data_IF_229712671155
#
_entry.id   IF_229712671155
#
_cell.length_a   1.000
_cell.length_b   1.000
_cell.length_c   1.000
_cell.angle_alpha   90.00
_cell.angle_beta   90.00
_cell.angle_gamma   90.00
#
_symmetry.space_group_name_H-M   'P 1'
#
loop_
_entity.id
_entity.type
_entity.pdbx_description
1 polymer ?
#
# COMPACT_ATOMS: atom_id res chain seq x y z
N UNK A 1 21.06 -6.14 -13.09
CA UNK A 1 19.86 -6.26 -13.03
C UNK A 1 19.58 -6.62 -11.26
N UNK A 2 20.22 -6.73 -10.36
CA UNK A 2 20.25 -6.95 -8.98
C UNK A 2 20.09 -5.57 -8.10
N UNK A 3 20.28 -4.48 -9.09
CA UNK A 3 20.43 -2.89 -7.76
C UNK A 3 19.44 -2.64 -8.01
N UNK A 4 18.53 -2.90 -9.30
CA UNK A 4 17.10 -2.38 -9.15
C UNK A 4 15.73 -2.94 -8.25
N UNK A 5 16.35 -3.87 -8.08
CA UNK A 5 15.21 -4.94 -7.27
C UNK A 5 15.69 -4.83 -5.34
N UNK A 6 16.96 -4.34 -5.33
CA UNK A 6 17.39 -3.88 -4.13
C UNK A 6 16.90 -2.27 -3.82
N UNK A 7 16.62 -1.19 -4.38
CA UNK A 7 16.41 0.17 -4.50
C UNK A 7 14.67 0.04 -4.18
N UNK A 8 14.08 -0.78 -4.90
CA UNK A 8 12.52 -0.63 -5.06
C UNK A 8 12.03 -1.37 -3.17
N UNK A 9 12.57 -2.23 -2.49
CA UNK A 9 12.64 -2.94 -1.20
C UNK A 9 12.97 -1.41 0.00
N UNK A 10 14.16 -0.74 -0.76
CA UNK A 10 14.85 0.30 0.72
C UNK A 10 13.29 1.50 0.59
N UNK A 11 12.62 1.66 -0.45
CA UNK A 11 11.43 2.42 -0.15
C UNK A 11 10.23 1.75 0.86
N UNK A 12 9.94 0.44 0.91
CA UNK A 12 8.94 -0.10 1.46
C UNK A 12 8.46 0.11 2.97
N UNK A 13 7.92 1.03 3.18
CA UNK A 13 6.99 1.04 4.50
C UNK A 13 7.41 -0.24 5.56
N UNK A 14 8.18 -0.24 6.42
CA UNK A 14 8.17 -1.86 7.42
C UNK A 14 7.27 -2.32 7.67
N UNK A 15 6.74 -3.46 7.90
CA UNK A 15 5.19 -4.35 8.97
C UNK A 15 5.36 -3.16 9.95
N UNK A 16 4.54 -3.14 10.21
CA UNK A 16 3.99 -2.13 11.74
C UNK A 16 4.14 -3.25 12.78
N UNK A 17 4.35 -3.00 14.14
CA UNK A 17 4.24 -3.86 15.36
C UNK A 17 2.95 -4.60 15.40
N UNK A 18 2.52 -5.45 16.20
CA UNK A 18 0.95 -5.70 16.30
C UNK A 18 0.75 -4.89 17.41
N UNK A 19 -0.70 -4.07 17.08
CA UNK A 19 -1.12 -3.30 18.69
C UNK A 19 -1.75 -4.33 19.40
N UNK A 20 -1.45 -4.43 20.82
CA UNK A 20 -2.19 -4.63 21.76
C UNK A 20 -3.40 -4.77 21.71
N UNK A 21 -4.55 -6.14 21.84
CA UNK A 21 -5.62 -6.48 21.91
C UNK A 21 -6.74 -4.87 21.96
N UNK A 22 -6.58 -4.22 23.17
CA UNK A 22 -7.43 -3.02 23.52
C UNK A 22 -7.24 -2.35 22.24
N UNK A 23 -6.14 -1.80 21.62
CA UNK A 23 -5.98 -0.60 20.67
C UNK A 23 -5.96 -1.27 19.30
N UNK A 24 -5.94 -2.94 18.85
CA UNK A 24 -6.35 -3.57 17.81
C UNK A 24 -7.27 -2.75 16.87
N UNK A 25 -8.33 -2.40 17.25
CA UNK A 25 -8.89 -1.35 16.43
C UNK A 25 -8.70 -0.21 15.53
N UNK A 26 -7.68 0.09 15.80
CA UNK A 26 -7.25 1.15 15.56
C UNK A 26 -6.92 1.58 13.85
N UNK A 27 -7.03 0.55 13.58
CA UNK A 27 -6.13 0.12 11.72
C UNK A 27 -7.50 0.11 10.96
N UNK A 28 -8.89 0.28 11.61
CA UNK A 28 -9.99 0.86 10.84
C UNK A 28 -10.22 2.09 10.52
N UNK A 29 -9.31 2.56 11.31
CA UNK A 29 -9.15 4.72 10.89
C UNK A 29 -8.42 4.70 9.77
N UNK A 30 -7.85 3.50 8.91
CA UNK A 30 -7.28 3.47 7.61
C UNK A 30 -8.08 3.04 6.67
N UNK A 31 -9.03 2.46 6.98
CA UNK A 31 -10.49 2.38 5.80
C UNK A 31 -11.27 3.33 6.49
N UNK A 32 -11.55 4.34 7.08
CA UNK A 32 -12.81 5.26 6.92
C UNK A 32 -12.65 6.23 6.02
N UNK A 33 -13.85 6.57 5.85
CA UNK A 33 -14.22 7.13 4.75
C UNK A 33 -13.34 8.87 4.54
N UNK A 34 -13.45 9.26 6.11
CA UNK A 34 -12.27 10.87 6.24
C UNK A 34 -10.98 10.44 5.64
N UNK A 35 -10.31 9.40 6.31
CA UNK A 35 -8.92 9.17 5.78
C UNK A 35 -8.55 8.80 4.56
N UNK A 36 -9.69 8.00 3.80
CA UNK A 36 -9.63 7.89 2.19
C UNK A 36 -9.73 9.46 1.65
N UNK A 37 -10.35 10.49 2.08
CA UNK A 37 -10.58 11.40 1.38
C UNK A 37 -9.40 12.68 2.04
N UNK A 38 -8.87 12.07 2.94
CA UNK A 38 -7.49 12.96 3.44
C UNK A 38 -6.48 13.25 2.56
N UNK A 39 -6.52 11.30 2.11
CA UNK A 39 -5.06 10.81 1.27
C UNK A 39 -5.67 11.16 -0.09
N UNK A 40 -6.74 10.76 -0.61
CA UNK A 40 -7.24 11.41 -2.27
C UNK A 40 -6.72 12.72 -2.53
N UNK A 41 -7.14 14.11 -1.23
CA UNK A 41 -7.23 15.49 -1.37
C UNK A 41 -5.54 15.71 -1.23
N UNK A 42 -4.97 15.07 -0.61
CA UNK A 42 -2.89 15.37 -0.51
C UNK A 42 -2.72 14.82 -1.93
N UNK A 43 -3.08 14.14 -3.04
CA UNK A 43 -2.23 13.45 -4.25
C UNK A 43 -3.02 14.31 -4.95
N UNK A 44 -4.75 14.76 -4.87
CA UNK A 44 -5.30 15.97 -5.51
C UNK A 44 -4.20 17.03 -5.49
N UNK A 45 -4.16 17.42 -4.44
CA UNK A 45 -3.53 18.91 -4.46
C UNK A 45 -1.92 18.86 -5.14
N UNK A 46 -0.65 17.91 -4.67
CA UNK A 46 0.16 17.32 -5.50
C UNK A 46 -0.50 17.67 -6.90
N UNK A 47 -0.97 16.85 -7.40
CA UNK A 47 -1.68 16.63 -8.71
C UNK A 47 -1.87 18.19 -9.69
N UNK A 48 -2.48 18.85 -8.74
CA UNK A 48 -2.64 20.37 -8.96
C UNK A 48 -1.33 20.71 -8.69
N UNK A 49 -0.60 21.07 -8.11
CA UNK A 49 0.61 21.66 -7.66
C UNK A 49 0.12 22.88 -6.85
N UNK A 50 -0.74 22.43 -6.13
CA UNK A 50 -1.54 23.44 -4.90
C UNK A 50 -0.36 23.97 -3.98
N UNK A 51 -0.34 25.47 -3.67
CA UNK A 51 0.40 25.94 -2.54
C UNK A 51 0.41 25.36 -0.92
N UNK A 52 -0.80 24.14 -0.96
CA UNK A 52 -0.88 23.58 0.24
C UNK A 52 -0.60 21.84 0.17
N UNK A 53 0.05 21.67 -1.19
CA UNK A 53 0.86 20.72 -1.02
C UNK A 53 2.14 21.15 -0.22
N UNK A 54 2.93 19.69 0.27
CA UNK A 54 4.30 19.85 0.81
C UNK A 54 4.83 18.58 0.33
N UNK A 55 5.82 18.41 0.21
CA UNK A 55 6.54 17.07 -0.08
C UNK A 55 6.46 15.98 1.23
N UNK A 56 6.58 16.95 3.11
CA UNK A 56 6.44 16.01 3.80
C UNK A 56 4.93 15.60 4.08
N UNK A 57 4.01 15.83 3.71
CA UNK A 57 2.50 15.70 3.34
C UNK A 57 2.64 14.33 2.38
N UNK A 58 2.95 14.72 1.34
CA UNK A 58 3.15 13.61 0.18
C UNK A 58 3.85 12.25 0.62
N UNK A 59 4.88 12.37 1.38
CA UNK A 59 5.11 11.56 1.98
C UNK A 59 4.91 10.50 3.23
N UNK A 60 3.98 11.45 3.69
CA UNK A 60 3.22 10.69 4.71
C UNK A 60 1.85 9.50 4.31
N UNK A 61 1.56 10.62 3.41
CA UNK A 61 0.41 9.52 2.04
C UNK A 61 0.28 8.64 1.83
N UNK A 62 1.69 8.90 1.02
CA UNK A 62 2.37 7.35 0.28
C UNK A 62 2.53 6.16 1.50
N UNK A 63 3.41 6.78 2.70
CA UNK A 63 3.74 5.83 4.04
C UNK A 63 2.10 4.98 4.60
N UNK A 64 1.31 6.17 4.61
CA UNK A 64 0.06 5.66 5.24
C UNK A 64 -0.64 4.76 4.14
N UNK A 65 -0.40 5.03 3.05
CA UNK A 65 -0.83 3.90 1.97
C UNK A 65 0.02 2.43 1.89
N UNK A 66 0.82 2.68 2.45
CA UNK A 66 1.63 1.41 2.07
C UNK A 66 1.71 0.37 3.55
N UNK A 67 1.23 1.34 4.99
CA UNK A 67 0.98 0.91 6.48
C UNK A 67 -0.12 -0.07 5.34
N UNK A 68 -1.61 0.57 5.12
CA UNK A 68 -2.89 0.30 4.97
C UNK A 68 -2.56 -1.02 4.29
N UNK A 69 -1.58 -1.46 3.30
CA UNK A 69 -1.27 -2.71 2.07
C UNK A 69 -0.73 -3.45 3.70
N UNK A 70 0.30 -3.16 4.26
CA UNK A 70 0.81 -4.10 5.40
C UNK A 70 -0.11 -4.62 6.33
N UNK A 71 -1.16 -4.01 6.36
CA UNK A 71 -2.13 -4.12 7.36
C UNK A 71 -3.13 -5.23 6.87
N UNK A 72 -3.29 -5.33 5.72
CA UNK A 72 -4.00 -6.25 4.74
C UNK A 72 -2.77 -7.53 3.96
N UNK A 73 -2.22 -7.57 4.16
CA UNK A 73 -1.63 -8.56 4.08
C UNK A 73 -1.33 -9.55 5.40
N UNK A 74 -1.30 -8.61 6.51
CA UNK A 74 -1.21 -9.24 7.77
C UNK A 74 -2.97 -9.72 8.31
N UNK A 75 -3.60 -8.97 8.20
CA UNK A 75 -5.22 -9.36 8.53
C UNK A 75 -5.68 -9.68 6.71
N UNK A 76 -6.26 -10.72 6.87
CA UNK A 76 -7.22 -10.83 5.72
C UNK A 76 -8.20 -9.91 5.73
N UNK A 77 -8.92 -10.30 6.53
CA UNK A 77 -11.10 -9.42 6.88
C UNK A 77 -10.07 -8.41 6.91
N UNK A 78 -9.28 -7.67 6.81
CA UNK A 78 -8.97 -5.65 6.63
C UNK A 78 -8.78 -5.33 5.68
N UNK A 79 -10.14 -4.84 4.73
CA UNK A 79 -10.30 -4.80 3.14
C UNK A 79 -9.63 -2.51 2.78
N UNK A 80 -8.28 -2.71 3.19
CA UNK A 80 -7.68 -1.62 3.03
C UNK A 80 -7.76 -1.13 1.26
N UNK A 81 -7.49 -2.30 0.14
CA UNK A 81 -7.30 -2.25 -1.47
C UNK A 81 -9.01 -2.19 -1.42
N UNK A 82 -9.96 -2.41 -1.74
CA UNK A 82 -11.73 -2.24 -1.81
C UNK A 82 -12.30 -0.71 -1.11
N UNK A 83 -11.18 -0.72 -0.07
CA UNK A 83 -11.22 1.15 0.54
C UNK A 83 -10.66 2.03 -0.31
N UNK A 84 -9.51 1.63 -0.71
CA UNK A 84 -8.84 3.16 -1.16
C UNK A 84 -8.69 3.30 -3.33
N UNK A 85 -9.55 2.17 -3.81
CA UNK A 85 -9.99 1.88 -4.77
C UNK A 85 -11.44 2.42 -5.20
N UNK A 86 -12.39 2.23 -4.15
CA UNK A 86 -13.46 3.23 -3.96
C UNK A 86 -13.24 4.64 -3.89
N UNK A 87 -12.28 4.93 -3.72
CA UNK A 87 -11.87 6.72 -3.48
C UNK A 87 -10.93 6.56 -4.47
N UNK A 88 -10.40 6.17 -5.26
CA UNK A 88 -9.82 5.96 -6.48
C UNK A 88 -8.08 6.74 -6.07
N UNK A 89 -7.56 6.46 -5.01
CA UNK A 89 -6.44 6.78 -4.73
C UNK A 89 -5.18 6.08 -5.66
N UNK A 90 -5.49 4.53 -5.93
CA UNK A 90 -4.33 4.30 -6.97
C UNK A 90 -4.62 4.72 -8.29
N UNK A 91 -5.92 5.50 -8.52
CA UNK A 91 -5.64 5.93 -10.03
C UNK A 91 -5.28 7.37 -9.93
N UNK A 92 -5.14 8.19 -8.46
CA UNK A 92 -4.15 9.05 -8.35
C UNK A 92 -2.77 9.09 -8.15
N UNK A 93 -2.93 7.68 -7.61
CA UNK A 93 -1.03 7.94 -7.72
C UNK A 93 -0.42 7.38 -8.87
N UNK A 94 -1.40 6.71 -10.00
CA UNK A 94 -0.85 6.58 -11.16
C UNK A 94 -0.77 7.55 -12.29
N UNK A 95 -1.51 8.82 -11.52
CA UNK A 95 -1.24 9.79 -12.69
C UNK A 95 -0.20 11.00 -11.68
N UNK A 96 0.29 10.33 -10.53
CA UNK A 96 1.26 11.41 -9.95
C UNK A 96 2.99 10.94 -10.93
N UNK A 97 3.26 9.81 -11.46
CA UNK A 97 4.38 9.17 -11.63
C UNK A 97 5.14 10.18 -12.97
N UNK A 98 6.41 9.90 -12.76
CA UNK A 98 6.99 10.90 -13.48
C UNK A 98 6.66 12.82 -13.42
N UNK A 99 6.33 12.96 -12.49
CA UNK A 99 5.81 14.84 -12.32
C UNK A 99 7.00 15.07 -11.01
N UNK A 100 7.77 16.43 -11.50
CA UNK A 100 8.35 16.76 -10.57
C UNK A 100 8.21 17.18 -9.55
N UNK A 101 7.11 17.06 -9.26
CA UNK A 101 6.44 17.03 -7.73
C UNK A 101 6.61 16.16 -6.66
N UNK A 102 6.60 14.91 -7.27
CA UNK A 102 6.98 13.49 -6.67
C UNK A 102 8.32 13.28 -6.72
N UNK A 103 8.85 13.72 -7.40
CA UNK A 103 10.53 13.36 -7.52
C UNK A 103 11.45 12.94 -6.83
N UNK A 104 11.10 13.39 -5.03
CA UNK A 104 11.60 13.30 -4.19
C UNK A 104 11.06 12.04 -3.12
N UNK A 105 10.14 11.23 -3.98
CA UNK A 105 9.65 10.17 -3.71
C UNK A 105 8.78 9.25 -4.27
N UNK A 106 9.76 9.37 -5.37
CA UNK A 106 9.29 8.32 -6.80
C UNK A 106 9.58 6.98 -6.23
N UNK A 107 10.61 6.72 -5.38
CA UNK A 107 10.87 5.26 -5.46
C UNK A 107 9.80 4.47 -4.76
N UNK A 108 9.26 5.24 -3.67
CA UNK A 108 8.02 5.17 -2.64
C UNK A 108 6.82 4.89 -3.34
N UNK A 109 6.74 6.12 -4.20
CA UNK A 109 5.12 5.55 -5.29
C UNK A 109 5.58 4.69 -6.32
N UNK A 110 7.07 4.51 -6.59
CA UNK A 110 6.86 3.63 -7.33
C UNK A 110 6.99 2.23 -6.95
N UNK A 111 7.29 1.92 -5.96
CA UNK A 111 7.07 0.50 -4.57
C UNK A 111 5.52 0.09 -4.61
N UNK A 112 4.93 1.36 -4.34
CA UNK A 112 3.56 1.21 -3.98
C UNK A 112 2.71 0.93 -5.48
N UNK A 113 3.01 1.48 -6.51
CA UNK A 113 2.51 1.11 -7.83
C UNK A 113 2.68 -0.47 -8.23
N UNK A 114 3.72 -1.20 -7.62
CA UNK A 114 4.12 -2.20 -8.09
C UNK A 114 3.04 -3.27 -7.38
N UNK A 115 3.72 -3.10 -5.52
CA UNK A 115 3.18 -4.00 -4.59
C UNK A 115 1.32 -3.86 -4.92
N UNK A 116 0.60 -2.76 -5.17
CA UNK A 116 -1.24 -2.79 -4.86
C UNK A 116 -1.48 -4.27 -6.12
N UNK A 117 -0.70 -4.29 -7.24
CA UNK A 117 -1.45 -5.94 -7.99
C UNK A 117 -1.48 -6.72 -7.37
N UNK A 118 0.18 -7.16 -6.99
CA UNK A 118 0.48 -8.09 -6.58
C UNK A 118 -0.28 -8.55 -5.39
N UNK A 119 -0.42 -7.78 -3.89
CA UNK A 119 -1.27 -8.12 -3.51
C UNK A 119 -3.10 -8.40 -3.80
N UNK A 120 -3.23 -7.07 -4.53
CA UNK A 120 -4.54 -7.46 -5.25
C UNK A 120 -5.17 -8.96 -5.66
N UNK A 121 -4.27 -9.44 -6.37
CA UNK A 121 -4.47 -10.50 -7.13
C UNK A 121 -4.02 -11.69 -6.45
N UNK A 122 -3.13 -11.88 -5.22
CA UNK A 122 -3.34 -12.62 -4.02
C UNK A 122 -4.49 -12.91 -3.83
N UNK A 123 -5.32 -11.62 -3.30
CA UNK A 123 -6.37 -11.66 -1.89
C UNK A 123 -7.79 -12.21 -2.78
N UNK A 124 -7.72 -11.75 -4.40
CA UNK A 124 -8.79 -12.20 -5.31
C UNK A 124 -8.75 -13.39 -5.79
N UNK A 125 -7.79 -13.97 -5.86
CA UNK A 125 -7.64 -15.31 -7.12
C UNK A 125 -6.86 -16.18 -5.59
N UNK A 126 -5.96 -16.22 -5.26
CA UNK A 126 -5.00 -17.38 -4.70
C UNK A 126 -5.99 -17.50 -3.12
N UNK A 127 -6.47 -16.84 -2.56
CA UNK A 127 -7.51 -16.87 -1.17
C UNK A 127 -8.60 -17.79 -1.83
N UNK A 128 -8.81 -17.54 -3.11
CA UNK A 128 -10.43 -18.17 -3.38
C UNK A 128 -10.08 -19.39 -4.06
N UNK A 129 -9.22 -20.15 -3.62
CA UNK A 129 -8.67 -21.79 -4.13
C UNK A 129 -8.93 -22.14 -3.23
N UNK A 130 -9.73 -23.04 -3.29
CA UNK A 130 -10.38 -24.45 -1.88
C UNK A 130 -8.83 -24.76 -1.66
N UNK A 131 -8.36 -25.30 -0.57
CA UNK A 131 -7.20 -26.32 -0.24
C UNK A 131 -7.26 -27.13 -0.50
N UNK A 132 -7.71 -27.96 -1.32
CA UNK A 132 -7.94 -29.14 -2.33
C UNK A 132 -6.45 -29.50 -3.16
N UNK A 133 -5.65 -29.39 -2.20
CA UNK A 133 -4.50 -30.31 -3.02
C UNK A 133 -3.94 -29.68 -3.97
N UNK A 134 -2.62 -28.81 -3.86
CA UNK A 134 -1.16 -28.83 -4.61
C UNK A 134 -0.41 -28.28 -3.53
N UNK A 135 0.57 -29.17 -3.10
CA UNK A 135 1.77 -28.29 -2.42
C UNK A 135 2.25 -27.87 -3.80
N UNK A 136 2.29 -26.11 -3.98
CA UNK A 136 3.82 -26.06 -4.81
C UNK A 136 4.74 -25.00 -4.04
N UNK A 137 5.86 -25.55 -3.85
CA UNK A 137 7.38 -25.79 -3.83
C UNK A 137 8.35 -24.28 -4.56
N UNK A 138 7.61 -22.88 -3.86
CA UNK A 138 7.79 -21.26 -4.48
C UNK A 138 9.18 -21.39 -3.77
N UNK A 139 10.23 -22.02 -4.50
CA UNK A 139 11.63 -21.48 -3.69
C UNK A 139 11.31 -19.58 -3.92
N UNK A 140 12.08 -19.00 -2.44
CA UNK A 140 12.76 -18.07 -2.49
C UNK A 140 11.50 -16.86 -2.24
N UNK A 141 10.67 -16.96 -2.04
CA UNK A 141 9.75 -15.81 -1.92
C UNK A 141 9.29 -16.47 0.40
N UNK A 142 10.05 -16.26 0.91
CA UNK A 142 9.74 -16.18 2.56
C UNK A 142 8.57 -15.20 2.96
N UNK A 143 6.96 -15.58 2.28
CA UNK A 143 5.79 -14.91 3.13
C UNK A 143 5.95 -15.75 4.30
N UNK A 144 6.38 -15.06 5.53
CA UNK A 144 6.33 -15.73 7.04
C UNK A 144 4.66 -15.83 7.29
N UNK A 145 4.23 -17.03 6.41
CA UNK A 145 2.85 -17.16 6.80
C UNK A 145 3.01 -18.03 8.05
N UNK A 146 3.11 -17.05 9.58
CA UNK A 146 3.08 -18.11 10.71
C UNK A 146 1.68 -18.05 11.34
N UNK A 147 1.13 -19.10 11.54
CA UNK A 147 0.06 -19.76 12.19
C UNK A 147 0.13 -19.22 13.37
#
# INVERSE_FOLDING_TARGET
MHALVKEVIAAAPPMPPQFEPFFEPIINLLCSKMMMQLIRVVLCRVAKRSRYASDGLLHRVLYLVGMGLNEQIRQQSFDFIGCAEKALIFDMMRSLVGKTEVEPHADLLGYLIEVVPVIFFYFREILKWPLEGIALSINNFVIVARL
#
